data_IF_410061761374
#
_entry.id   IF_410061761374
#
_cell.length_a   1.000
_cell.length_b   1.000
_cell.length_c   1.000
_cell.angle_alpha   90.00
_cell.angle_beta   90.00
_cell.angle_gamma   90.00
#
_symmetry.space_group_name_H-M   'P 1'
#
loop_
_entity.id
_entity.type
_entity.pdbx_description
1 polymer ?
#
# COMPACT_ATOMS: atom_id res chain seq x y z
N UNK A 1 -3.38 33.26 11.09
CA UNK A 1 -4.47 33.61 10.56
C UNK A 1 -5.37 34.63 10.90
N UNK A 2 -5.86 35.01 10.12
CA UNK A 2 -6.95 36.26 10.59
C UNK A 2 -7.99 36.22 10.84
N UNK A 3 -8.54 36.28 12.06
CA UNK A 3 -10.11 36.13 12.07
C UNK A 3 -11.16 35.21 11.83
N UNK A 4 -10.73 33.98 11.62
CA UNK A 4 -11.74 32.90 11.54
C UNK A 4 -11.70 32.67 12.82
N UNK A 5 -13.12 32.52 13.05
CA UNK A 5 -13.90 31.51 14.03
C UNK A 5 -14.39 30.50 13.99
N UNK A 6 -13.22 29.35 13.99
CA UNK A 6 -13.45 28.27 13.56
C UNK A 6 -14.74 27.28 14.91
N UNK A 7 -15.58 26.57 14.33
CA UNK A 7 -16.32 25.73 14.91
C UNK A 7 -16.05 24.24 14.97
N UNK A 8 -16.48 23.38 15.48
CA UNK A 8 -16.27 21.99 15.79
C UNK A 8 -17.13 21.32 14.44
N UNK A 9 -16.82 21.93 13.70
CA UNK A 9 -17.75 21.17 12.24
C UNK A 9 -16.64 20.62 11.32
N UNK A 10 -16.90 20.00 10.12
CA UNK A 10 -16.07 19.04 9.57
C UNK A 10 -15.46 19.94 8.21
N UNK A 11 -15.58 21.30 7.76
CA UNK A 11 -15.42 21.93 6.62
C UNK A 11 -13.90 23.02 7.47
N UNK A 12 -14.44 23.32 8.79
CA UNK A 12 -13.60 23.96 9.65
C UNK A 12 -12.47 22.82 9.81
N UNK A 13 -12.43 21.76 10.02
CA UNK A 13 -11.28 21.20 10.39
C UNK A 13 -10.66 20.67 8.91
N UNK A 14 -10.97 20.70 7.98
CA UNK A 14 -10.46 19.87 6.79
C UNK A 14 -9.99 21.06 6.40
N UNK A 15 -10.31 22.37 6.21
CA UNK A 15 -9.56 23.83 6.28
C UNK A 15 -8.55 23.98 7.21
N UNK A 16 -8.86 23.60 8.15
CA UNK A 16 -7.01 23.54 9.41
C UNK A 16 -6.56 22.12 8.96
N UNK A 17 -7.01 21.52 8.39
CA UNK A 17 -5.76 19.71 7.92
C UNK A 17 -5.29 20.19 6.76
N UNK A 18 -5.84 21.02 5.70
CA UNK A 18 -5.08 21.50 4.69
C UNK A 18 -3.83 22.32 4.92
N UNK A 19 -3.34 23.19 5.93
CA UNK A 19 -2.06 23.35 6.39
C UNK A 19 -0.99 22.51 6.51
N UNK A 20 -1.50 21.02 6.25
CA UNK A 20 -0.57 20.17 6.63
C UNK A 20 -0.04 19.33 5.78
N UNK A 21 -0.98 19.79 4.18
CA UNK A 21 -0.75 19.12 3.05
C UNK A 21 0.39 19.05 2.61
N UNK A 22 1.23 19.34 3.21
CA UNK A 22 2.66 19.61 2.65
C UNK A 22 3.96 18.93 3.10
N UNK A 23 3.74 18.38 4.06
CA UNK A 23 4.08 17.46 5.03
C UNK A 23 5.57 17.28 5.96
N UNK A 24 6.28 18.14 5.34
CA UNK A 24 7.30 19.11 5.78
C UNK A 24 7.40 20.09 6.61
N UNK A 25 6.20 20.86 7.03
CA UNK A 25 6.16 22.14 7.49
C UNK A 25 5.28 21.68 8.77
N UNK A 26 5.04 20.35 9.61
CA UNK A 26 4.59 19.98 10.64
C UNK A 26 5.21 20.35 11.82
N UNK A 27 4.63 21.01 12.91
CA UNK A 27 5.44 21.08 14.14
C UNK A 27 6.26 20.19 15.04
N UNK A 28 8.30 20.49 14.79
CA UNK A 28 8.82 19.34 15.18
C UNK A 28 9.36 19.66 16.32
N UNK A 29 9.70 20.57 16.93
CA UNK A 29 10.20 21.17 17.94
C UNK A 29 8.94 21.34 18.91
N UNK A 30 8.89 21.57 20.24
CA UNK A 30 8.25 21.54 21.42
C UNK A 30 8.07 22.52 21.90
N UNK A 31 6.77 23.38 21.76
CA UNK A 31 6.06 25.23 22.32
C UNK A 31 5.40 25.18 23.06
N UNK A 32 5.84 26.16 23.94
CA UNK A 32 4.71 26.28 25.47
C UNK A 32 3.24 25.96 24.91
N UNK A 33 2.44 27.13 23.90
CA UNK A 33 1.16 26.75 23.23
C UNK A 33 0.78 25.69 22.42
N UNK A 34 2.01 25.39 21.42
CA UNK A 34 1.84 23.81 21.23
C UNK A 34 1.47 22.59 22.32
N UNK A 35 2.34 22.54 22.93
CA UNK A 35 2.22 21.37 24.46
C UNK A 35 1.07 21.74 25.09
N UNK A 36 0.90 23.00 25.93
CA UNK A 36 -0.73 23.48 26.58
C UNK A 36 -1.87 22.81 25.67
N UNK A 37 -1.65 23.10 24.27
CA UNK A 37 -2.52 22.50 23.51
C UNK A 37 -2.96 21.08 23.24
N UNK A 38 -1.80 20.38 23.54
CA UNK A 38 -2.08 19.35 22.62
C UNK A 38 -1.89 18.32 24.05
N UNK A 39 -1.71 18.91 25.76
CA UNK A 39 -1.66 18.21 26.88
C UNK A 39 -2.87 17.80 27.52
N UNK A 40 -4.14 18.10 27.08
CA UNK A 40 -5.37 17.78 27.28
C UNK A 40 -5.71 16.65 26.55
N UNK A 41 -5.20 16.41 25.20
CA UNK A 41 -5.77 15.15 24.21
C UNK A 41 -4.95 14.12 24.90
N UNK A 42 -3.42 14.10 25.19
CA UNK A 42 -2.46 12.90 25.85
C UNK A 42 -3.37 12.49 27.45
N UNK A 43 -3.76 13.26 28.36
CA UNK A 43 -4.42 13.27 29.50
C UNK A 43 -5.62 12.45 29.74
N UNK A 44 -6.47 12.79 27.98
CA UNK A 44 -7.86 12.20 28.00
C UNK A 44 -7.11 10.49 27.32
N UNK A 45 -6.56 10.63 26.91
CA UNK A 45 -6.43 9.22 26.00
C UNK A 45 -5.36 8.61 26.90
N UNK A 46 -5.25 8.63 27.63
CA UNK A 46 -3.98 7.77 28.95
C UNK A 46 -4.63 6.78 29.54
N UNK A 47 -6.04 6.56 30.08
CA UNK A 47 -7.05 5.22 29.88
C UNK A 47 -7.11 4.47 28.94
N UNK A 48 -6.96 4.83 27.60
CA UNK A 48 -6.92 3.88 26.22
C UNK A 48 -5.74 3.34 26.32
N UNK A 49 -6.07 1.98 26.38
CA UNK A 49 -4.78 0.35 25.85
C UNK A 49 -3.61 0.83 24.72
N UNK A 50 -2.58 1.20 24.01
CA UNK A 50 -1.97 0.97 23.34
C UNK A 50 -2.52 -0.14 22.24
N UNK A 51 -2.30 0.43 20.41
CA UNK A 51 -2.15 -0.66 19.37
C UNK A 51 -1.63 -1.54 19.54
N UNK A 52 -1.77 -2.84 19.15
CA UNK A 52 -1.67 -4.15 19.22
C UNK A 52 -0.11 -4.33 18.58
N UNK A 53 0.11 -3.94 18.10
CA UNK A 53 0.81 -3.28 16.78
C UNK A 53 2.34 -2.19 16.94
N UNK A 54 1.67 -1.47 17.85
CA UNK A 54 2.50 -0.51 18.07
C UNK A 54 2.14 0.02 20.02
N UNK A 55 3.15 -0.26 20.51
CA UNK A 55 3.03 0.45 22.03
C UNK A 55 3.10 1.82 22.34
N UNK A 56 3.25 2.76 21.74
CA UNK A 56 3.25 4.06 21.95
C UNK A 56 2.02 4.43 21.37
N UNK A 57 1.60 4.02 20.59
CA UNK A 57 0.23 4.86 19.91
C UNK A 57 -0.77 4.53 20.26
N UNK A 58 -1.66 5.27 20.31
CA UNK A 58 -2.88 5.02 20.60
C UNK A 58 -4.15 5.70 19.51
N UNK A 59 -5.13 5.13 18.93
CA UNK A 59 -5.98 5.35 18.28
C UNK A 59 -8.03 5.48 18.76
N UNK A 60 -8.54 6.05 18.27
CA UNK A 60 -10.09 6.04 18.59
C UNK A 60 -11.14 7.30 16.85
N UNK A 61 -11.72 6.73 16.65
CA UNK A 61 -12.73 7.28 15.88
C UNK A 61 -13.41 8.55 16.47
N UNK A 62 -13.13 9.86 15.82
CA UNK A 62 -13.79 10.97 15.77
C UNK A 62 -15.35 11.26 15.31
N UNK A 63 -16.22 11.34 15.80
CA UNK A 63 -17.46 12.09 14.83
C UNK A 63 -17.75 13.48 15.12
N UNK A 64 -17.56 14.25 14.04
CA UNK A 64 -17.40 15.52 13.85
C UNK A 64 -19.13 15.89 13.24
N UNK A 65 -19.79 16.84 13.62
CA UNK A 65 -20.83 17.66 12.83
C UNK A 65 -20.60 18.04 11.40
N UNK A 66 -21.21 17.80 10.39
CA UNK A 66 -21.04 18.38 8.98
C UNK A 66 -21.31 19.66 9.05
N UNK A 67 -21.61 20.53 10.33
CA UNK A 67 -22.60 21.72 10.17
C UNK A 67 -23.40 21.79 8.97
N UNK A 68 -23.42 23.77 9.22
CA UNK A 68 -24.20 24.01 7.89
C UNK A 68 -23.76 24.51 6.80
N UNK A 69 -24.59 24.58 5.14
CA UNK A 69 -23.10 25.21 4.01
C UNK A 69 -22.95 26.61 4.05
N UNK A 70 -23.30 27.36 5.22
CA UNK A 70 -22.46 28.25 5.41
C UNK A 70 -20.86 28.57 6.47
N UNK A 71 -20.76 26.79 7.01
CA UNK A 71 -19.75 26.55 7.45
C UNK A 71 -18.63 26.22 6.44
N UNK A 72 -19.09 25.53 5.09
CA UNK A 72 -18.30 25.33 4.25
C UNK A 72 -17.67 26.66 3.41
N UNK A 73 -16.80 26.19 2.16
CA UNK A 73 -16.45 27.15 1.23
C UNK A 73 -17.21 28.32 0.54
N UNK A 74 -17.14 29.81 0.41
CA UNK A 74 -18.04 30.83 0.27
C UNK A 74 -18.24 30.75 -1.51
N UNK A 75 -19.83 30.35 -1.91
CA UNK A 75 -19.94 30.23 -3.15
C UNK A 75 -19.88 31.71 -4.19
N UNK A 76 -19.63 32.40 -3.58
CA UNK A 76 -18.56 33.38 -4.23
C UNK A 76 -17.55 33.23 -5.01
N UNK A 77 -16.41 32.54 -3.64
CA UNK A 77 -15.45 32.26 -4.15
C UNK A 77 -15.33 30.83 -4.58
N UNK A 78 -16.21 29.88 -4.43
CA UNK A 78 -15.83 28.99 -5.94
C UNK A 78 -16.46 29.21 -6.72
N UNK A 79 -16.75 30.05 -7.15
CA UNK A 79 -17.84 30.56 -8.41
C UNK A 79 -17.00 31.34 -9.36
N UNK A 80 -16.07 32.07 -8.62
CA UNK A 80 -14.73 32.74 -8.58
C UNK A 80 -13.31 31.91 -9.59
N UNK A 81 -13.15 30.87 -8.74
CA UNK A 81 -12.52 29.97 -9.18
C UNK A 81 -13.41 28.75 -10.11
N UNK A 82 -13.88 28.77 -10.65
CA UNK A 82 -14.95 28.12 -12.28
C UNK A 82 -15.26 26.84 -11.24
N UNK A 83 -15.04 26.56 -9.96
CA UNK A 83 -15.53 25.42 -9.22
C UNK A 83 -17.14 24.49 -9.21
N UNK A 84 -17.78 25.76 -9.23
CA UNK A 84 -19.40 26.05 -9.41
C UNK A 84 -19.94 26.97 -10.20
N UNK A 85 -21.09 26.55 -10.83
CA UNK A 85 -21.55 27.86 -11.55
C UNK A 85 -22.64 28.51 -11.32
N UNK A 86 -23.56 27.50 -10.63
CA UNK A 86 -24.58 27.86 -10.07
C UNK A 86 -24.57 27.43 -8.69
N UNK A 87 -25.81 28.17 -7.68
CA UNK A 87 -26.16 28.14 -5.93
C UNK A 87 -26.18 26.50 -5.57
N UNK A 88 -27.07 25.93 -7.14
CA UNK A 88 -27.23 24.47 -6.83
C UNK A 88 -26.30 23.66 -7.35
N UNK A 89 -25.62 23.23 -8.09
CA UNK A 89 -23.96 22.84 -7.96
C UNK A 89 -23.58 22.97 -6.25
N UNK A 90 -23.63 24.45 -5.90
CA UNK A 90 -22.79 24.92 -4.55
C UNK A 90 -23.34 23.55 -3.59
N UNK A 91 -24.49 23.58 -3.76
CA UNK A 91 -25.18 22.84 -2.23
C UNK A 91 -24.70 21.13 -2.42
N UNK A 92 -24.86 20.80 -3.90
CA UNK A 92 -24.70 19.32 -4.51
C UNK A 92 -23.30 19.47 -4.15
N UNK A 93 -22.07 20.45 -4.37
CA UNK A 93 -20.68 19.51 -4.00
C UNK A 93 -20.43 19.79 -2.62
N UNK A 94 -21.18 20.26 -1.65
CA UNK A 94 -21.20 20.56 -0.45
C UNK A 94 -21.83 19.21 0.23
N UNK A 95 -22.74 18.39 -0.51
CA UNK A 95 -23.65 17.14 0.17
C UNK A 95 -22.23 16.22 -0.56
N UNK A 96 -21.86 16.65 -1.42
CA UNK A 96 -20.73 15.00 -2.19
C UNK A 96 -19.75 14.88 -1.14
N UNK A 97 -19.34 16.21 -0.82
CA UNK A 97 -18.45 16.29 0.11
C UNK A 97 -18.43 15.88 1.66
N UNK A 98 -19.36 15.76 2.08
CA UNK A 98 -19.89 16.03 3.57
C UNK A 98 -21.42 15.44 3.45
N UNK A 99 -21.29 13.63 2.96
CA UNK A 99 -22.85 12.92 2.90
C UNK A 99 -23.51 12.93 4.35
N UNK A 100 -22.52 13.13 5.14
CA UNK A 100 -23.31 12.69 6.17
C UNK A 100 -23.61 13.52 7.61
N UNK A 101 -24.47 13.41 8.42
CA UNK A 101 -24.86 14.52 9.45
C UNK A 101 -23.74 14.69 10.15
N UNK A 102 -22.78 13.45 10.42
CA UNK A 102 -21.69 13.70 11.43
C UNK A 102 -20.42 12.76 10.17
N UNK A 103 -19.38 13.81 10.32
CA UNK A 103 -18.15 13.19 9.85
C UNK A 103 -17.45 12.45 10.19
N UNK A 104 -16.99 11.46 10.15
CA UNK A 104 -15.70 10.37 10.92
C UNK A 104 -13.93 10.52 10.32
N UNK A 105 -13.41 10.76 11.83
CA UNK A 105 -12.02 11.12 11.81
C UNK A 105 -11.33 10.37 12.29
N UNK A 106 -10.63 9.45 11.70
CA UNK A 106 -9.43 8.70 12.50
C UNK A 106 -8.42 9.40 13.66
N UNK A 107 -7.80 9.49 14.64
CA UNK A 107 -7.09 9.99 15.51
C UNK A 107 -6.52 9.34 16.26
N UNK A 108 -5.00 9.54 16.38
CA UNK A 108 -4.04 8.67 16.58
C UNK A 108 -3.21 9.91 17.37
N UNK A 109 -2.96 9.25 18.69
CA UNK A 109 -1.55 9.83 19.32
C UNK A 109 -0.57 9.37 19.22
N UNK A 110 0.68 9.34 19.55
CA UNK A 110 1.45 8.80 19.82
C UNK A 110 2.71 9.79 21.12
N UNK A 111 2.78 8.64 21.58
CA UNK A 111 3.83 9.27 22.82
C UNK A 111 5.34 8.25 23.06
N UNK A 112 6.17 8.59 22.06
CA UNK A 112 7.59 8.14 22.44
C UNK A 112 7.95 7.87 23.87
N UNK A 113 8.48 7.04 24.08
CA UNK A 113 9.36 7.08 25.73
C UNK A 113 11.16 6.54 25.22
N UNK A 114 11.92 6.94 25.87
CA UNK A 114 12.90 6.77 26.04
C UNK A 114 13.33 5.25 27.14
N UNK A 115 14.58 4.99 27.02
CA UNK A 115 14.70 3.71 27.81
C UNK A 115 14.58 4.22 29.35
N UNK A 116 14.59 5.11 29.90
CA UNK A 116 14.66 5.71 31.04
C UNK A 116 13.12 6.10 31.62
N UNK A 117 12.12 5.99 30.63
CA UNK A 117 10.40 5.96 30.88
C UNK A 117 10.29 7.76 30.53
N UNK A 118 11.14 8.35 30.05
CA UNK A 118 10.95 10.01 29.93
C UNK A 118 10.39 10.26 28.18
N UNK A 119 9.25 10.99 27.42
CA UNK A 119 8.75 11.13 26.47
C UNK A 119 9.87 12.24 25.93
N UNK A 120 10.53 11.25 24.92
CA UNK A 120 11.05 12.04 23.75
C UNK A 120 10.59 12.73 22.76
N UNK A 121 9.11 11.84 22.06
CA UNK A 121 8.53 12.21 21.24
C UNK A 121 7.00 12.00 21.41
N UNK A 122 6.54 13.35 20.62
CA UNK A 122 5.10 13.30 21.30
C UNK A 122 4.29 13.20 19.40
N UNK A 123 3.57 12.57 18.72
CA UNK A 123 2.58 12.66 17.63
C UNK A 123 1.14 12.70 17.72
N UNK A 124 0.62 13.70 17.22
CA UNK A 124 -0.83 13.95 17.08
C UNK A 124 -1.11 13.77 15.27
N UNK A 125 -2.10 12.98 15.01
CA UNK A 125 -2.93 12.91 13.98
C UNK A 125 -4.23 12.34 13.58
N UNK A 126 -5.21 13.38 13.00
CA UNK A 126 -6.01 13.74 12.45
C UNK A 126 -6.62 13.26 11.27
N UNK A 127 -7.51 12.39 10.83
CA UNK A 127 -7.73 12.18 9.51
C UNK A 127 -6.54 11.09 8.79
N UNK A 128 -6.64 11.86 7.78
CA UNK A 128 -4.87 11.38 7.32
C UNK A 128 -4.02 12.05 7.02
N UNK A 129 -3.86 13.00 7.80
CA UNK A 129 -2.81 14.37 8.62
C UNK A 129 -2.42 14.21 9.71
N UNK A 130 -1.06 13.92 9.68
CA UNK A 130 -0.14 13.92 10.70
C UNK A 130 0.00 15.39 11.24
N UNK A 131 -0.39 16.01 12.36
CA UNK A 131 -0.54 17.43 12.53
C UNK A 131 0.59 17.85 13.29
N UNK A 132 1.26 17.13 14.51
CA UNK A 132 2.65 17.23 15.17
C UNK A 132 3.10 15.66 15.07
N UNK A 133 4.35 16.17 14.56
CA UNK A 133 5.56 15.39 14.94
C UNK A 133 6.48 15.87 15.60
N UNK A 134 6.49 15.89 17.08
CA UNK A 134 7.52 17.05 17.91
C UNK A 134 8.33 16.14 18.76
N UNK A 135 9.55 16.51 18.55
CA UNK A 135 10.96 16.38 19.54
C UNK A 135 10.37 17.00 20.72
N UNK A 136 10.68 16.09 21.87
CA UNK A 136 10.48 16.93 23.23
C UNK A 136 11.46 17.79 24.08
N UNK A 137 12.90 17.22 23.57
CA UNK A 137 14.06 17.88 24.00
C UNK A 137 14.07 19.06 22.71
N UNK A 138 13.53 19.43 21.92
CA UNK A 138 14.18 20.27 21.11
C UNK A 138 13.03 22.05 21.25
N UNK A 139 13.68 23.01 21.52
CA UNK A 139 12.77 24.16 21.27
C UNK A 139 13.12 24.53 19.40
N UNK A 140 11.99 24.95 18.62
CA UNK A 140 12.43 25.31 17.66
C UNK A 140 11.16 26.95 17.46
N UNK A 141 11.80 27.47 16.06
CA UNK A 141 11.03 28.66 15.80
C UNK A 141 9.21 28.16 15.04
N UNK A 142 8.47 29.09 15.65
CA UNK A 142 7.42 28.70 15.22
C UNK A 142 7.10 27.70 13.59
N UNK A 143 6.77 27.01 13.28
CA UNK A 143 6.48 26.16 12.16
C UNK A 143 5.05 26.93 10.91
N UNK A 144 5.01 27.28 10.05
CA UNK A 144 3.67 27.70 9.49
C UNK A 144 2.27 27.49 10.14
N UNK A 145 2.28 26.04 10.44
CA UNK A 145 0.96 25.47 10.61
C UNK A 145 0.92 25.09 12.06
N UNK A 146 1.40 26.25 13.00
CA UNK A 146 1.86 25.99 14.33
C UNK A 146 0.54 26.61 14.95
N UNK A 147 -0.19 26.88 14.49
CA UNK A 147 -1.38 28.30 14.88
C UNK A 147 -2.56 27.40 14.17
N UNK A 148 -2.80 26.73 13.23
CA UNK A 148 -3.33 25.23 13.32
C UNK A 148 -3.81 23.99 13.53
N UNK A 149 -2.26 23.71 14.44
CA UNK A 149 -2.13 22.76 15.08
C UNK A 149 -2.59 23.19 16.73
N UNK A 150 -2.48 23.80 16.95
CA UNK A 150 -3.11 24.70 18.29
C UNK A 150 -4.58 24.67 18.08
N UNK A 151 -4.98 25.25 17.26
CA UNK A 151 -6.65 25.48 17.29
C UNK A 151 -7.07 24.38 17.20
N UNK A 152 -6.35 23.19 16.07
CA UNK A 152 -6.96 21.82 15.69
C UNK A 152 -7.20 20.84 17.39
N UNK A 153 -6.01 20.85 17.84
CA UNK A 153 -5.93 20.44 19.28
C UNK A 153 -7.27 20.84 20.33
N UNK A 154 -7.31 22.17 20.26
CA UNK A 154 -8.35 23.07 21.38
C UNK A 154 -9.77 22.71 20.97
N UNK A 155 -10.21 22.32 19.30
CA UNK A 155 -11.24 22.51 18.81
C UNK A 155 -11.74 20.80 18.97
N UNK A 156 -11.16 20.02 18.48
CA UNK A 156 -11.55 18.77 18.90
C UNK A 156 -11.68 18.18 19.85
N UNK A 157 -11.52 18.86 21.20
CA UNK A 157 -11.12 18.25 22.55
C UNK A 157 -12.92 17.35 22.78
N UNK A 158 -13.85 18.63 22.52
CA UNK A 158 -15.35 17.78 22.80
C UNK A 158 -15.66 16.36 22.10
N UNK A 159 -15.17 16.37 20.58
CA UNK A 159 -15.24 14.88 19.75
C UNK A 159 -14.60 13.79 20.54
N UNK A 160 -13.72 14.37 21.31
CA UNK A 160 -12.11 13.18 21.61
C UNK A 160 -13.54 12.33 23.26
N UNK A 161 -13.81 13.69 23.83
CA UNK A 161 -14.52 13.34 24.85
C UNK A 161 -15.93 12.39 24.83
N UNK A 162 -16.69 12.50 23.94
CA UNK A 162 -17.49 11.76 23.45
C UNK A 162 -17.00 10.82 23.31
N UNK A 163 -15.80 10.35 22.07
CA UNK A 163 -15.66 8.98 21.88
C UNK A 163 -15.20 8.02 22.95
N UNK A 164 -14.50 8.99 23.87
CA UNK A 164 -13.71 8.58 25.25
C UNK A 164 -15.19 7.59 26.24
N UNK A 165 -16.19 8.35 26.09
CA UNK A 165 -17.41 8.36 27.10
C UNK A 165 -17.97 6.99 26.70
N UNK A 166 -17.92 6.56 25.08
CA UNK A 166 -18.74 5.84 24.83
C UNK A 166 -17.57 4.59 25.44
N UNK A 167 -16.27 4.99 24.95
CA UNK A 167 -15.71 3.34 25.41
C UNK A 167 -15.54 3.13 26.88
N UNK A 168 -15.64 4.21 27.70
CA UNK A 168 -15.40 4.03 29.57
C UNK A 168 -16.90 3.06 29.42
N UNK A 169 -18.15 3.38 28.86
CA UNK A 169 -19.21 2.95 28.74
C UNK A 169 -19.69 1.40 28.35
N UNK A 170 -18.46 1.34 27.70
CA UNK A 170 -18.55 -0.23 26.75
C UNK A 170 -18.87 -0.07 25.42
N UNK A 171 -19.64 1.03 24.68
CA UNK A 171 -20.46 0.56 23.85
C UNK A 171 -19.82 1.16 22.38
N UNK A 172 -18.78 2.00 22.57
CA UNK A 172 -18.09 2.73 21.75
C UNK A 172 -17.70 1.42 20.29
N UNK A 173 -16.70 0.07 20.34
CA UNK A 173 -16.41 -0.85 19.58
C UNK A 173 -17.47 -1.32 18.92
N UNK A 174 -18.63 -1.45 19.31
CA UNK A 174 -20.03 -2.14 18.81
C UNK A 174 -20.28 -0.71 17.84
N UNK A 175 -20.83 0.54 18.06
CA UNK A 175 -21.13 1.37 17.58
C UNK A 175 -20.12 1.85 16.42
N UNK A 176 -18.71 1.57 16.26
CA UNK A 176 -17.95 1.95 15.31
C UNK A 176 -17.78 0.71 14.16
N UNK A 177 -18.48 -0.46 14.33
CA UNK A 177 -18.48 -1.64 13.78
C UNK A 177 -19.28 -1.82 12.98
N UNK A 178 -20.52 -1.42 13.45
CA UNK A 178 -22.16 -0.70 12.84
C UNK A 178 -22.15 0.46 12.15
N UNK A 179 -21.35 1.50 12.12
CA UNK A 179 -21.78 2.65 12.08
C UNK A 179 -20.48 3.51 11.26
N UNK A 180 -19.33 2.85 11.11
CA UNK A 180 -18.44 3.39 10.21
C UNK A 180 -18.74 2.97 8.48
N UNK A 181 -18.75 4.60 8.09
CA UNK A 181 -18.72 4.24 6.65
C UNK A 181 -18.01 3.55 5.98
N UNK A 182 -18.51 2.52 4.25
CA UNK A 182 -17.37 1.78 3.85
C UNK A 182 -16.19 1.99 3.39
N UNK A 183 -15.73 3.54 3.08
CA UNK A 183 -14.89 3.81 2.61
C UNK A 183 -13.50 4.12 3.73
N UNK A 184 -14.11 3.59 4.77
CA UNK A 184 -12.95 3.52 5.87
C UNK A 184 -12.51 2.29 6.22
N UNK A 185 -13.45 1.15 5.58
CA UNK A 185 -13.32 -0.06 6.64
C UNK A 185 -12.20 -1.08 5.71
N UNK A 186 -11.64 -2.65 6.15
CA UNK A 186 -11.01 -3.12 5.84
C UNK A 186 -12.23 -4.05 5.50
N UNK A 187 -11.83 -4.94 4.44
CA UNK A 187 -12.94 -5.83 4.43
C UNK A 187 -12.00 -6.74 3.23
N UNK A 188 -13.00 -8.06 2.64
CA UNK A 188 -12.63 -9.28 2.04
C UNK A 188 -13.74 -9.40 1.35
N UNK A 189 -13.41 -9.89 -0.42
CA UNK A 189 -14.57 -10.01 -1.00
C UNK A 189 -14.11 -11.70 -1.70
N UNK A 190 -14.87 -12.29 -1.60
CA UNK A 190 -14.48 -13.51 -3.26
C UNK A 190 -14.17 -13.19 -4.34
N UNK A 191 -13.37 -13.24 -5.26
CA UNK A 191 -13.53 -12.92 -6.72
C UNK A 191 -14.21 -14.15 -7.59
N UNK A 192 -15.06 -15.10 -7.16
CA UNK A 192 -15.82 -16.10 -8.15
C UNK A 192 -17.23 -15.09 -7.85
N UNK A 193 -17.74 -13.84 -6.81
CA UNK A 193 -18.65 -12.92 -6.42
C UNK A 193 -18.08 -11.47 -7.49
N UNK A 194 -17.23 -11.14 -7.62
CA UNK A 194 -16.78 -9.84 -9.11
C UNK A 194 -16.87 -10.48 -9.92
N UNK A 195 -16.51 -11.42 -10.36
CA UNK A 195 -16.80 -12.36 -11.73
C UNK A 195 -18.19 -12.28 -12.20
N UNK A 196 -19.04 -12.53 -10.85
CA UNK A 196 -20.90 -13.10 -11.28
C UNK A 196 -21.51 -11.92 -11.50
N UNK A 197 -20.40 -10.53 -11.10
CA UNK A 197 -21.50 -9.05 -11.11
C UNK A 197 -20.65 -8.36 -12.22
N UNK A 198 -19.57 -8.63 -12.77
CA UNK A 198 -18.81 -8.01 -13.55
C UNK A 198 -18.09 -9.23 -14.15
N UNK A 199 -18.41 -9.62 -15.56
CA UNK A 199 -16.96 -10.47 -16.38
C UNK A 199 -16.23 -9.90 -16.70
N UNK A 200 -16.01 -8.42 -16.89
CA UNK A 200 -14.48 -7.96 -17.27
C UNK A 200 -13.55 -8.40 -16.28
N UNK A 201 -13.74 -8.37 -14.95
CA UNK A 201 -12.81 -9.15 -14.06
C UNK A 201 -12.57 -10.26 -14.05
N UNK A 202 -13.45 -11.31 -14.92
CA UNK A 202 -12.75 -12.64 -14.74
C UNK A 202 -11.98 -12.60 -16.32
N UNK A 203 -12.52 -11.12 -17.29
CA UNK A 203 -11.45 -11.82 -18.39
C UNK A 203 -10.03 -10.78 -18.29
N UNK A 204 -10.03 -9.79 -17.47
CA UNK A 204 -8.62 -9.19 -16.63
C UNK A 204 -7.87 -10.49 -15.96
N UNK A 205 -8.68 -11.14 -15.27
CA UNK A 205 -7.81 -12.24 -14.21
C UNK A 205 -7.46 -13.39 -15.03
N UNK A 206 -7.88 -13.62 -16.28
CA UNK A 206 -7.30 -14.40 -17.48
C UNK A 206 -6.56 -13.77 -18.50
N UNK A 207 -6.81 -12.48 -18.60
CA UNK A 207 -5.90 -12.29 -19.36
C UNK A 207 -4.35 -12.73 -20.77
N UNK A 208 -4.47 -12.86 -21.41
CA UNK A 208 -3.28 -13.27 -22.38
C UNK A 208 -3.51 -15.19 -22.20
N UNK A 209 -3.79 -15.95 -21.34
CA UNK A 209 -3.55 -17.20 -20.92
C UNK A 209 -4.31 -17.96 -21.46
N UNK A 210 -3.97 -19.08 -22.06
CA UNK A 210 -4.63 -19.84 -23.06
C UNK A 210 -5.17 -21.15 -21.60
N UNK A 211 -6.46 -22.06 -21.46
CA UNK A 211 -6.50 -22.96 -20.51
C UNK A 211 -5.54 -24.02 -20.89
N UNK A 212 -4.92 -23.93 -21.82
CA UNK A 212 -3.75 -25.26 -21.75
C UNK A 212 -2.52 -24.54 -20.82
N UNK A 213 -2.51 -23.41 -20.76
CA UNK A 213 -1.21 -22.75 -20.31
C UNK A 213 -1.46 -22.61 -18.44
N UNK A 214 -3.22 -22.37 -18.63
CA UNK A 214 -3.68 -22.59 -16.84
C UNK A 214 -3.61 -24.10 -16.15
N UNK A 215 -3.79 -24.91 -17.68
CA UNK A 215 -3.77 -26.23 -16.95
C UNK A 215 -2.39 -27.04 -16.45
N UNK A 216 -1.32 -26.50 -17.75
CA UNK A 216 0.13 -26.92 -17.42
C UNK A 216 0.70 -26.26 -16.08
N UNK A 217 0.66 -25.16 -15.41
CA UNK A 217 0.78 -24.40 -14.60
C UNK A 217 0.00 -25.25 -13.61
N UNK A 218 -1.35 -25.48 -13.53
CA UNK A 218 -1.65 -26.39 -12.22
C UNK A 218 -1.44 -27.43 -12.00
N UNK A 219 -0.89 -28.22 -12.74
CA UNK A 219 -0.02 -29.69 -12.67
C UNK A 219 1.49 -29.36 -12.05
N UNK A 220 1.84 -28.44 -12.78
CA UNK A 220 3.38 -28.02 -11.89
C UNK A 220 3.02 -27.85 -10.52
N UNK A 221 2.17 -27.15 -10.21
CA UNK A 221 1.88 -26.88 -8.76
C UNK A 221 1.14 -28.21 -8.12
N UNK A 222 0.41 -28.25 -8.53
CA UNK A 222 -0.02 -29.78 -7.69
C UNK A 222 0.84 -30.97 -7.90
N UNK A 223 1.62 -31.15 -8.62
CA UNK A 223 2.69 -31.93 -8.22
C UNK A 223 3.83 -31.64 -7.13
N UNK A 224 4.13 -30.27 -6.67
CA UNK A 224 4.98 -30.06 -5.71
C UNK A 224 5.85 -29.45 -5.86
N UNK A 225 6.19 -29.43 -7.20
CA UNK A 225 7.47 -28.85 -8.19
C UNK A 225 7.63 -27.07 -7.56
N UNK A 226 6.97 -26.79 -7.28
CA UNK A 226 7.21 -25.37 -7.01
C UNK A 226 7.54 -25.14 -5.83
N UNK A 227 8.54 -25.22 -5.57
CA UNK A 227 9.40 -25.71 -3.65
C UNK A 227 10.56 -25.80 -4.09
N UNK A 228 11.19 -24.60 -2.92
CA UNK A 228 12.49 -24.08 -3.08
C UNK A 228 13.34 -25.62 -2.70
N UNK A 229 12.62 -26.09 -1.99
CA UNK A 229 13.59 -27.42 -1.24
C UNK A 229 13.77 -28.58 -2.53
N UNK A 230 13.20 -28.52 -3.07
CA UNK A 230 13.17 -29.72 -4.40
C UNK A 230 13.71 -29.31 -5.44
N UNK A 231 13.84 -27.90 -6.07
CA UNK A 231 14.18 -27.99 -7.22
C UNK A 231 15.78 -27.80 -7.22
N UNK A 232 16.17 -28.73 -8.42
CA UNK A 232 17.92 -28.38 -8.45
C UNK A 232 18.68 -27.56 -8.07
N UNK A 233 19.73 -27.59 -8.40
CA UNK A 233 20.99 -26.15 -8.66
C UNK A 233 21.66 -25.97 -9.65
N UNK A 234 22.02 -25.19 -10.23
CA UNK A 234 23.31 -24.99 -11.20
C UNK A 234 24.37 -24.85 -10.70
N UNK A 235 25.53 -25.85 -10.61
CA UNK A 235 26.62 -25.62 -9.73
C UNK A 235 27.47 -24.75 -10.26
N UNK A 236 27.76 -24.53 -11.88
CA UNK A 236 28.51 -23.66 -12.15
C UNK A 236 27.62 -23.41 -13.06
N UNK A 237 27.53 -21.32 -13.23
CA UNK A 237 26.43 -20.48 -14.07
C UNK A 237 27.08 -19.56 -14.49
N UNK A 238 26.86 -18.67 -15.40
CA UNK A 238 27.35 -18.16 -16.40
C UNK A 238 25.91 -17.25 -16.80
N UNK A 239 26.62 -15.58 -16.99
CA UNK A 239 25.93 -14.75 -17.68
C UNK A 239 24.77 -15.68 -18.84
N UNK A 240 25.80 -16.11 -19.39
CA UNK A 240 24.67 -17.16 -20.42
C UNK A 240 23.62 -17.67 -20.18
N UNK A 241 23.92 -18.33 -19.16
CA UNK A 241 22.65 -19.16 -18.58
C UNK A 241 21.57 -18.37 -17.86
N UNK A 242 21.62 -17.06 -17.44
CA UNK A 242 20.96 -16.24 -17.27
C UNK A 242 20.12 -15.54 -18.71
N UNK A 243 20.69 -15.48 -19.71
CA UNK A 243 20.01 -14.48 -20.54
C UNK A 243 19.68 -15.99 -21.65
N UNK A 244 20.12 -17.05 -21.60
CA UNK A 244 19.39 -17.83 -22.24
C UNK A 244 17.72 -18.49 -21.86
N UNK A 245 17.88 -18.23 -20.35
CA UNK A 245 16.33 -18.28 -19.17
C UNK A 245 15.74 -17.30 -19.60
N UNK A 246 16.29 -16.08 -20.08
CA UNK A 246 15.31 -14.59 -20.30
C UNK A 246 14.62 -14.91 -21.90
N UNK A 247 15.55 -15.40 -22.54
CA UNK A 247 15.21 -15.51 -24.08
C UNK A 247 14.43 -16.68 -24.54
N UNK A 248 14.36 -17.91 -23.64
CA UNK A 248 13.68 -18.46 -23.59
C UNK A 248 11.97 -18.06 -22.99
N UNK A 249 11.97 -17.07 -22.41
CA UNK A 249 10.77 -16.39 -21.52
C UNK A 249 9.91 -15.97 -22.83
N UNK A 250 10.79 -14.51 -23.16
CA UNK A 250 10.45 -13.59 -24.31
C UNK A 250 10.23 -14.40 -25.57
N UNK A 251 10.47 -15.35 -25.85
CA UNK A 251 9.85 -16.11 -27.06
C UNK A 251 8.41 -17.07 -26.70
N UNK A 252 8.52 -17.68 -25.48
CA UNK A 252 7.77 -18.29 -25.14
C UNK A 252 6.23 -16.91 -25.63
N UNK A 253 6.52 -15.78 -25.36
CA UNK A 253 5.65 -14.58 -24.52
C UNK A 253 5.50 -14.20 -26.33
N UNK A 254 5.96 -14.53 -27.29
CA UNK A 254 5.82 -14.06 -28.68
C UNK A 254 6.44 -12.86 -29.03
N UNK A 255 7.76 -12.55 -28.31
CA UNK A 255 8.29 -11.07 -28.11
C UNK A 255 9.02 -11.41 -29.48
N UNK A 256 9.51 -10.29 -30.27
CA UNK A 256 10.11 -9.69 -31.17
C UNK A 256 11.70 -10.42 -30.92
N UNK A 257 12.28 -11.42 -31.25
CA UNK A 257 13.70 -11.85 -30.77
C UNK A 257 14.84 -12.15 -32.09
N UNK A 258 14.44 -11.35 -33.21
CA UNK A 258 14.97 -11.66 -34.68
C UNK A 258 16.56 -10.72 -34.82
N UNK A 259 17.35 -11.36 -35.11
CA UNK A 259 18.97 -10.90 -35.83
C UNK A 259 19.44 -10.16 -34.02
N UNK A 260 19.05 -10.77 -32.62
CA UNK A 260 19.67 -10.36 -31.59
C UNK A 260 20.14 -11.24 -30.70
N UNK A 261 21.54 -11.29 -30.48
CA UNK A 261 22.50 -11.90 -29.77
C UNK A 261 21.30 -11.79 -28.19
N UNK A 262 21.75 -13.04 -27.52
CA UNK A 262 21.63 -12.74 -26.00
C UNK A 262 21.30 -11.84 -25.00
N UNK A 263 22.44 -10.99 -24.85
CA UNK A 263 22.36 -9.94 -23.95
C UNK A 263 21.41 -8.82 -24.47
N UNK A 264 21.70 -8.56 -26.24
CA UNK A 264 20.79 -7.53 -26.79
C UNK A 264 19.20 -7.90 -26.17
N UNK A 265 18.81 -9.35 -26.45
CA UNK A 265 17.58 -9.58 -26.10
C UNK A 265 17.11 -9.18 -24.98
N UNK A 266 18.07 -9.16 -23.89
CA UNK A 266 17.84 -8.73 -22.15
C UNK A 266 17.62 -7.51 -22.36
N UNK A 267 18.84 -6.80 -23.10
CA UNK A 267 18.39 -5.39 -22.90
C UNK A 267 17.32 -4.51 -23.72
N UNK A 268 16.71 -5.35 -24.43
CA UNK A 268 15.56 -4.82 -25.36
C UNK A 268 14.36 -5.23 -24.44
N UNK A 269 14.21 -5.44 -23.44
CA UNK A 269 13.24 -5.96 -23.00
C UNK A 269 13.27 -5.47 -21.06
N UNK A 270 14.32 -5.76 -20.72
CA UNK A 270 14.66 -5.55 -18.91
C UNK A 270 14.55 -4.32 -18.45
N UNK A 271 14.93 -3.71 -17.53
CA UNK A 271 14.64 -1.93 -17.07
C UNK A 271 16.30 -1.88 -17.64
N UNK A 272 17.00 -2.22 -17.83
CA UNK A 272 18.53 -1.98 -18.51
C UNK A 272 19.40 -1.27 -17.11
N UNK A 273 19.22 -1.02 -16.10
CA UNK A 273 19.99 -0.63 -14.92
C UNK A 273 20.80 -2.24 -14.49
N UNK A 274 21.15 -2.86 -15.29
CA UNK A 274 22.08 -4.23 -15.15
C UNK A 274 22.98 -3.98 -13.88
N UNK A 275 23.59 -3.07 -13.54
CA UNK A 275 24.60 -3.61 -12.56
C UNK A 275 25.67 -3.88 -13.36
N UNK A 276 26.05 -3.16 -14.74
CA UNK A 276 27.49 -3.25 -15.32
C UNK A 276 27.19 -4.81 -16.17
N UNK A 277 26.61 -5.66 -15.60
CA UNK A 277 26.23 -7.26 -16.31
C UNK A 277 26.39 -7.15 -17.77
N UNK A 278 26.06 -6.63 -18.56
CA UNK A 278 26.23 -6.07 -19.96
C UNK A 278 27.66 -5.64 -20.59
N UNK A 279 27.63 -4.40 -19.80
CA UNK A 279 28.24 -3.05 -19.96
C UNK A 279 27.40 -2.23 -20.69
N UNK A 280 26.36 -2.53 -21.02
CA UNK A 280 25.85 -1.06 -22.23
C UNK A 280 23.92 -1.07 -21.03
N UNK A 281 24.36 -1.73 -19.91
CA UNK A 281 23.14 -0.54 -18.80
C UNK A 281 23.43 0.93 -19.22
N UNK A 282 21.81 1.49 -18.53
CA UNK A 282 21.97 3.02 -18.84
C UNK A 282 23.11 3.95 -17.24
N UNK A 283 22.96 4.76 -17.41
CA UNK A 283 24.36 5.01 -16.20
C UNK A 283 25.51 5.17 -15.82
N UNK A 284 24.67 4.74 -14.29
CA UNK A 284 26.86 4.08 -14.03
C UNK A 284 26.79 2.72 -14.53
N UNK A 285 26.07 2.26 -15.13
CA UNK A 285 26.57 0.60 -15.47
C UNK A 285 26.69 0.41 -16.88
N UNK A 286 27.45 1.80 -17.57
CA UNK A 286 28.02 1.91 -18.85
C UNK A 286 29.59 1.46 -18.45
N UNK A 287 29.93 -0.05 -19.39
CA UNK A 287 31.13 -0.12 -18.98
C UNK A 287 31.48 -1.19 -19.81
N UNK A 288 32.71 -2.16 -19.72
CA UNK A 288 33.25 -3.04 -20.58
C UNK A 288 32.62 -4.60 -20.66
N UNK A 289 31.18 -4.55 -19.69
CA UNK A 289 31.01 -5.79 -19.38
C UNK A 289 31.43 -6.99 -18.86
N UNK A 290 30.88 -8.22 -18.56
CA UNK A 290 31.36 -9.58 -17.89
C UNK A 290 31.54 -10.38 -19.17
N UNK A 291 32.88 -11.51 -19.15
CA UNK A 291 33.25 -12.15 -19.83
C UNK A 291 31.47 -12.98 -19.79
N UNK A 292 30.28 -12.88 -20.70
CA UNK A 292 29.22 -14.14 -20.48
C UNK A 292 29.71 -15.74 -20.05
N UNK A 293 30.56 -16.40 -21.03
CA UNK A 293 30.86 -17.93 -20.52
C UNK A 293 31.93 -18.14 -19.48
N UNK A 294 32.21 -17.15 -18.50
CA UNK A 294 33.18 -17.24 -17.54
C UNK A 294 32.25 -17.41 -15.94
N UNK A 295 32.35 -18.54 -15.36
CA UNK A 295 31.45 -18.88 -14.20
C UNK A 295 31.98 -17.63 -13.00
N UNK A 296 33.60 -17.49 -12.96
CA UNK A 296 34.25 -17.04 -11.85
C UNK A 296 33.92 -15.50 -12.59
N UNK A 297 33.78 -15.07 -13.02
CA UNK A 297 33.60 -13.76 -13.62
C UNK A 297 31.95 -13.25 -13.55
N UNK A 298 31.21 -14.38 -13.75
CA UNK A 298 29.76 -14.58 -12.92
C UNK A 298 29.63 -14.40 -11.55
N UNK A 299 30.21 -15.12 -11.06
CA UNK A 299 30.58 -15.12 -8.92
C UNK A 299 31.03 -13.86 -8.63
N UNK A 300 32.10 -13.37 -8.90
CA UNK A 300 32.52 -12.30 -8.86
C UNK A 300 31.68 -10.83 -9.11
N UNK A 301 31.04 -10.52 -10.12
CA UNK A 301 29.68 -9.82 -10.28
C UNK A 301 28.60 -9.74 -9.51
N UNK A 302 28.08 -11.21 -9.19
CA UNK A 302 27.08 -11.98 -8.83
C UNK A 302 27.21 -11.18 -7.08
N UNK A 303 28.15 -10.95 -6.90
CA UNK A 303 28.84 -11.01 -5.09
C UNK A 303 29.49 -9.61 -5.02
N UNK A 304 29.23 -9.34 -6.30
CA UNK A 304 30.06 -7.84 -6.01
C UNK A 304 28.79 -6.74 -5.54
N UNK A 305 29.07 -5.60 -5.39
CA UNK A 305 28.24 -4.56 -4.57
C UNK A 305 27.61 -3.78 -5.39
N UNK A 306 26.36 -3.75 -4.87
CA UNK A 306 25.03 -3.57 -5.88
C UNK A 306 25.15 -1.80 -5.33
N UNK A 307 24.57 -1.05 -7.02
CA UNK A 307 24.48 0.68 -6.64
C UNK A 307 23.05 0.64 -6.84
N UNK A 308 21.90 -0.34 -6.71
CA UNK A 308 20.62 0.15 -6.87
C UNK A 308 20.26 -0.10 -8.47
N UNK A 309 20.51 -1.04 -9.00
CA UNK A 309 20.44 -0.88 -10.24
C UNK A 309 19.45 -2.26 -9.91
N UNK A 310 18.77 -2.98 -11.42
CA UNK A 310 17.47 -3.90 -11.54
C UNK A 310 18.12 -4.93 -12.50
N UNK A 311 18.86 -5.78 -12.18
CA UNK A 311 19.07 -6.83 -13.16
C UNK A 311 18.80 -7.34 -13.23
N UNK A 312 17.29 -7.77 -12.44
CA UNK A 312 16.81 -9.26 -12.44
C UNK A 312 14.97 -8.74 -13.26
N UNK A 313 14.64 -7.50 -13.10
CA UNK A 313 14.07 -6.86 -13.98
C UNK A 313 13.79 -7.01 -15.12
N UNK A 314 13.68 -8.40 -15.61
CA UNK A 314 13.45 -8.98 -17.28
C UNK A 314 12.53 -8.42 -18.10
N UNK A 315 11.23 -7.60 -17.67
CA UNK A 315 10.18 -7.01 -17.96
C UNK A 315 10.29 -5.97 -17.34
N UNK A 316 9.81 -4.69 -18.03
CA UNK A 316 9.90 -3.14 -17.54
C UNK A 316 8.94 -2.87 -17.42
N UNK A 317 8.54 -2.51 -15.72
CA UNK A 317 7.22 -1.79 -15.64
C UNK A 317 7.62 -0.77 -14.41
N UNK A 318 6.38 -0.37 -13.91
CA UNK A 318 6.45 0.98 -12.89
C UNK A 318 7.17 0.07 -11.63
N UNK A 319 6.68 0.22 -10.26
CA UNK A 319 6.92 0.24 -9.00
C UNK A 319 6.80 -1.41 -8.81
N UNK A 320 5.34 -1.62 -9.19
CA UNK A 320 4.01 -2.76 -8.95
C UNK A 320 3.80 -3.60 -10.41
N UNK A 321 4.43 -3.06 -11.71
CA UNK A 321 4.06 -3.70 -12.81
C UNK A 321 4.92 -4.59 -13.56
N UNK A 322 6.45 -5.02 -12.72
CA UNK A 322 7.48 -5.15 -13.75
C UNK A 322 7.30 -6.92 -13.52
N UNK A 323 8.26 -7.89 -14.02
CA UNK A 323 8.42 -9.17 -13.59
C UNK A 323 9.97 -9.12 -13.43
N UNK A 324 10.76 -9.84 -12.23
CA UNK A 324 11.84 -10.46 -11.74
C UNK A 324 12.03 -11.91 -12.22
N UNK A 325 13.13 -11.92 -12.86
CA UNK A 325 13.60 -13.27 -13.00
C UNK A 325 15.03 -13.13 -12.13
N UNK A 326 14.89 -13.01 -10.87
CA UNK A 326 15.82 -13.37 -10.05
C UNK A 326 16.67 -14.38 -9.98
N UNK A 327 18.31 -14.64 -10.23
CA UNK A 327 18.89 -15.39 -9.61
C UNK A 327 19.42 -15.58 -8.04
N UNK A 328 19.36 -16.85 -7.70
CA UNK A 328 19.81 -17.03 -6.11
C UNK A 328 20.46 -18.02 -6.58
N UNK A 329 21.54 -17.67 -5.11
CA UNK A 329 22.22 -18.92 -5.01
C UNK A 329 22.17 -18.98 -3.16
N UNK A 330 22.50 -20.57 -2.92
CA UNK A 330 22.65 -21.16 -1.82
C UNK A 330 23.82 -21.94 -2.00
N UNK A 331 24.30 -22.81 -0.43
CA UNK A 331 25.43 -23.48 -0.80
C UNK A 331 25.30 -24.76 -1.60
N UNK A 332 24.05 -25.21 -1.90
CA UNK A 332 23.40 -26.27 -3.58
C UNK A 332 24.12 -25.05 -4.87
N UNK A 333 24.26 -24.32 -4.99
CA UNK A 333 24.49 -23.04 -5.92
C UNK A 333 23.18 -22.65 -6.38
N UNK A 334 23.05 -22.42 -7.94
CA UNK A 334 21.70 -21.26 -8.57
C UNK A 334 20.78 -21.61 -9.04
N UNK A 335 20.09 -21.01 -8.82
CA UNK A 335 18.50 -21.60 -9.09
C UNK A 335 17.66 -19.87 -9.54
N UNK A 336 16.60 -20.07 -10.18
CA UNK A 336 15.62 -19.01 -10.86
C UNK A 336 14.76 -18.78 -9.59
N UNK A 337 14.43 -17.35 -9.27
CA UNK A 337 12.76 -16.75 -8.84
C UNK A 337 12.41 -16.52 -9.90
N UNK A 338 10.99 -16.57 -9.90
CA UNK A 338 10.07 -15.69 -10.99
C UNK A 338 9.04 -14.50 -9.88
N UNK A 339 8.94 -13.26 -9.80
CA UNK A 339 8.20 -12.22 -9.13
C UNK A 339 7.39 -11.94 -10.61
N UNK A 340 6.06 -11.86 -10.06
CA UNK A 340 5.31 -11.17 -11.35
C UNK A 340 4.15 -11.39 -11.11
N UNK A 341 3.38 -11.04 -9.92
CA UNK A 341 2.13 -11.43 -9.46
C UNK A 341 0.80 -10.65 -9.85
N UNK A 342 1.29 -9.66 -10.71
CA UNK A 342 0.62 -8.36 -11.08
C UNK A 342 0.56 -8.41 -12.97
N UNK A 343 1.14 -9.48 -13.36
CA UNK A 343 1.34 -9.50 -14.83
C UNK A 343 1.83 -10.85 -14.92
N UNK A 344 0.33 -11.17 -14.41
CA UNK A 344 0.32 -13.18 -14.40
C UNK A 344 0.56 -14.11 -15.82
N UNK A 345 0.32 -13.22 -17.41
CA UNK A 345 0.68 -14.02 -18.44
C UNK A 345 1.95 -14.07 -18.94
N UNK A 346 3.01 -12.73 -18.10
CA UNK A 346 4.50 -13.09 -18.22
C UNK A 346 4.60 -14.10 -17.20
N UNK A 347 4.56 -14.12 -16.10
CA UNK A 347 4.92 -14.63 -14.99
C UNK A 347 4.82 -16.04 -15.32
N UNK A 348 3.17 -16.61 -15.67
CA UNK A 348 2.95 -17.95 -15.44
C UNK A 348 3.89 -18.55 -16.74
N UNK A 349 3.44 -17.66 -17.80
CA UNK A 349 4.16 -18.34 -19.43
C UNK A 349 5.92 -18.49 -18.98
N UNK A 350 6.55 -17.23 -18.23
CA UNK A 350 8.27 -17.97 -18.02
C UNK A 350 8.43 -18.71 -16.86
N UNK A 351 7.47 -19.24 -15.75
CA UNK A 351 7.67 -19.89 -15.29
C UNK A 351 7.05 -21.77 -15.60
N UNK A 352 6.28 -21.78 -16.23
CA UNK A 352 6.18 -23.09 -17.15
C UNK A 352 7.05 -23.62 -18.56
N UNK A 353 7.30 -22.45 -18.99
CA UNK A 353 8.58 -22.39 -20.09
C UNK A 353 9.89 -22.77 -19.28
N UNK A 354 10.47 -22.19 -18.85
CA UNK A 354 11.80 -22.79 -18.00
C UNK A 354 11.62 -23.80 -17.14
N UNK A 355 10.60 -24.37 -16.52
CA UNK A 355 10.15 -25.22 -15.99
C UNK A 355 10.38 -26.72 -17.16
N UNK A 356 9.19 -26.29 -18.10
CA UNK A 356 9.72 -27.61 -19.21
C UNK A 356 10.61 -27.36 -19.49
N UNK A 357 11.67 -26.36 -19.74
CA UNK A 357 13.07 -26.62 -19.81
C UNK A 357 14.42 -27.49 -18.75
N UNK A 358 13.17 -27.98 -18.01
CA UNK A 358 14.15 -28.42 -16.43
C UNK A 358 14.95 -27.87 -15.93
N UNK A 359 15.24 -26.31 -15.97
CA UNK A 359 15.59 -25.24 -15.32
C UNK A 359 15.06 -25.23 -13.73
N UNK A 360 16.23 -24.83 -12.85
CA UNK A 360 15.52 -25.06 -11.49
C UNK A 360 15.18 -23.51 -11.24
N UNK A 361 13.51 -23.13 -11.25
CA UNK A 361 13.20 -21.86 -11.45
C UNK A 361 11.40 -22.40 -10.18
N UNK A 362 11.46 -21.38 -9.73
CA UNK A 362 10.34 -21.33 -9.01
C UNK A 362 9.59 -20.34 -8.92
N UNK A 363 7.82 -20.19 -9.01
CA UNK A 363 7.52 -18.77 -8.99
C UNK A 363 7.01 -18.61 -7.58
N UNK A 364 7.46 -17.26 -7.39
CA UNK A 364 6.41 -16.43 -5.89
C UNK A 364 5.09 -16.37 -6.24
N UNK A 365 4.28 -16.69 -5.13
CA UNK A 365 2.79 -16.30 -5.11
C UNK A 365 2.31 -17.36 -5.98
N UNK A 366 2.71 -18.70 -6.14
CA UNK A 366 2.32 -19.82 -7.41
C UNK A 366 0.93 -20.12 -6.62
N UNK A 367 0.53 -20.18 -5.86
CA UNK A 367 -0.93 -20.99 -5.40
C UNK A 367 -1.74 -19.68 -5.04
N UNK A 368 -1.28 -18.26 -4.64
CA UNK A 368 -2.61 -17.29 -4.60
C UNK A 368 -2.39 -16.85 -6.13
N UNK A 369 -1.55 -16.94 -7.42
CA UNK A 369 -1.88 -17.03 -8.44
C UNK A 369 -2.80 -17.71 -9.46
N UNK A 370 -2.74 -19.34 -8.47
CA UNK A 370 -3.73 -20.66 -9.06
C UNK A 370 -4.88 -20.18 -8.36
N UNK A 371 -4.91 -19.96 -7.43
CA UNK A 371 -6.42 -19.73 -6.95
C UNK A 371 -6.70 -18.49 -7.48
N UNK A 372 -6.32 -17.53 -7.91
CA UNK A 372 -7.05 -16.75 -8.65
C UNK A 372 -7.93 -17.22 -10.03
N UNK A 373 -7.10 -17.99 -10.97
CA UNK A 373 -7.41 -18.44 -11.35
C UNK A 373 -9.06 -19.60 -11.33
N UNK A 374 -9.02 -20.06 -10.15
CA UNK A 374 -10.48 -20.43 -10.03
C UNK A 374 -11.53 -19.63 -9.36
N UNK A 375 -11.11 -18.38 -9.08
CA UNK A 375 -12.00 -17.60 -8.36
C UNK A 375 -12.32 -17.54 -6.91
N UNK A 376 -11.34 -18.41 -6.35
CA UNK A 376 -11.67 -19.33 -4.89
C UNK A 376 -10.76 -18.33 -3.87
N UNK A 377 -9.35 -16.91 -4.88
CA UNK A 377 -9.25 -16.71 -3.20
C UNK A 377 -10.22 -15.22 -2.98
N UNK A 378 -9.54 -14.56 -2.03
CA UNK A 378 -9.83 -13.53 -1.62
C UNK A 378 -9.39 -12.35 -2.57
N UNK A 379 -10.21 -10.98 -2.91
CA UNK A 379 -9.72 -9.84 -2.84
C UNK A 379 -10.07 -8.77 -1.93
N UNK A 380 -9.17 -8.02 -1.14
CA UNK A 380 -8.69 -7.45 0.03
C UNK A 380 -9.48 -6.00 -0.60
N UNK A 381 -10.43 -5.57 0.03
CA UNK A 381 -11.33 -4.33 0.40
C UNK A 381 -10.19 -3.46 0.99
N UNK A 382 -9.29 -2.31 1.00
CA UNK A 382 -9.11 -1.04 1.78
C UNK A 382 -9.47 -0.05 1.99
N UNK A 383 -9.48 0.69 2.98
CA UNK A 383 -10.12 2.16 2.87
C UNK A 383 -9.64 3.10 1.76
N UNK A 384 -10.24 3.87 1.84
CA UNK A 384 -9.93 4.86 0.26
C UNK A 384 -8.48 5.87 0.57
N UNK A 385 -8.61 6.26 1.89
CA UNK A 385 -7.18 6.88 2.28
C UNK A 385 -5.79 5.79 1.82
N UNK A 386 -6.14 4.49 1.73
CA UNK A 386 -5.08 3.28 1.32
C UNK A 386 -4.59 3.29 0.14
N UNK A 387 -3.85 3.28 -0.23
CA UNK A 387 -3.45 2.76 -1.90
C UNK A 387 -3.34 1.70 -1.61
N UNK A 388 -4.29 0.91 -3.08
CA UNK A 388 -4.46 -0.57 -2.83
C UNK A 388 -3.45 -1.64 -3.29
N UNK A 389 -2.21 -0.98 -3.14
CA UNK A 389 -1.19 -2.00 -3.24
C UNK A 389 -0.05 -2.46 -2.24
N UNK A 390 0.39 -3.56 -1.82
CA UNK A 390 1.16 -3.77 -1.08
C UNK A 390 0.44 -3.63 0.64
N UNK A 391 -1.08 -4.20 0.42
CA UNK A 391 -1.75 -4.33 1.36
C UNK A 391 -1.51 -5.50 2.18
N UNK A 392 -0.70 -6.87 2.11
CA UNK A 392 -1.23 -8.12 2.64
C UNK A 392 -1.19 -8.46 3.74
N UNK A 393 -0.32 -7.27 4.73
CA UNK A 393 -0.46 -7.58 5.92
C UNK A 393 -1.67 -6.90 6.43
N UNK A 394 -2.55 -6.16 5.89
CA UNK A 394 -4.35 -6.13 6.71
C UNK A 394 -4.85 -6.68 6.41
N UNK A 395 -4.45 -8.17 6.21
CA UNK A 395 -5.78 -9.22 6.00
C UNK A 395 -5.10 -10.46 6.90
N UNK A 396 -6.29 -10.89 7.80
CA UNK A 396 -5.65 -11.55 8.75
C UNK A 396 -5.41 -13.18 8.30
N UNK A 397 -4.69 -14.06 8.68
CA UNK A 397 -4.35 -15.46 7.73
C UNK A 397 -5.53 -16.43 7.54
N UNK A 398 -6.40 -16.10 8.37
CA UNK A 398 -7.65 -17.00 7.71
C UNK A 398 -8.03 -17.22 6.53
N UNK A 399 -8.05 -15.71 6.04
CA UNK A 399 -8.42 -15.48 4.23
C UNK A 399 -6.96 -15.82 3.45
N UNK A 400 -5.87 -16.36 3.53
CA UNK A 400 -4.91 -16.76 3.07
C UNK A 400 -4.08 -15.23 2.95
N UNK A 401 -3.21 -15.68 2.33
CA UNK A 401 -2.24 -14.37 1.58
C UNK A 401 -3.13 -13.56 0.10
N UNK A 402 -3.59 -12.67 0.75
CA UNK A 402 -4.60 -11.75 -0.10
C UNK A 402 -3.16 -10.88 -0.86
N UNK A 403 -3.05 -10.78 -1.93
CA UNK A 403 -2.74 -10.91 -3.02
C UNK A 403 -2.71 -9.56 -3.96
N UNK A 404 -4.16 -9.26 -4.15
CA UNK A 404 -5.21 -8.20 -4.70
C UNK A 404 -5.62 -7.20 -3.81
N UNK A 405 -5.93 -5.91 -4.46
CA UNK A 405 -6.62 -5.09 -3.46
C UNK A 405 -7.42 -4.40 -4.22
N UNK A 406 -8.42 -3.50 -3.63
CA UNK A 406 -9.41 -2.41 -4.80
C UNK A 406 -10.19 -1.47 -3.49
N UNK A 407 -10.13 -0.94 -4.01
CA UNK A 407 -11.57 0.10 -3.45
C UNK A 407 -12.92 -0.18 -3.90
N UNK A 408 -14.01 -0.04 -3.56
CA UNK A 408 -15.66 -0.04 -3.86
C UNK A 408 -15.79 1.43 -3.61
N UNK A 409 -16.80 1.57 -4.24
CA UNK A 409 -17.57 2.89 -4.44
C UNK A 409 -19.35 2.96 -4.02
N UNK A 410 -20.35 3.92 -4.02
CA UNK A 410 -21.74 3.51 -4.18
C UNK A 410 -21.95 2.15 -4.75
N UNK A 411 -22.16 2.42 -6.41
CA UNK A 411 -22.41 1.44 -7.13
C UNK A 411 -21.93 -0.27 -6.56
N UNK A 412 -20.77 -0.37 -6.57
CA UNK A 412 -20.43 -1.58 -6.35
C UNK A 412 -21.04 -2.09 -4.69
N UNK A 413 -21.31 -1.40 -3.53
CA UNK A 413 -22.16 -1.51 -2.55
C UNK A 413 -23.06 -1.50 -2.87
N UNK A 414 -23.76 -1.18 -3.68
CA UNK A 414 -25.33 -1.25 -3.82
C UNK A 414 -25.40 -2.86 -4.72
N UNK A 415 -24.35 -2.65 -5.71
CA UNK A 415 -24.37 -4.38 -6.49
C UNK A 415 -24.20 -5.42 -5.20
N UNK A 416 -23.27 -5.44 -4.57
CA UNK A 416 -22.53 -6.85 -4.07
C UNK A 416 -21.67 -6.40 -2.40
N UNK A 417 -22.13 -5.06 -2.15
CA UNK A 417 -22.23 -4.48 -0.46
C UNK A 417 -22.24 -5.82 0.73
N UNK A 418 -23.45 -7.04 0.47
CA UNK A 418 -23.86 -7.67 1.25
C UNK A 418 -23.26 -9.21 0.85
N UNK A 419 -22.36 -9.01 0.40
CA UNK A 419 -21.41 -10.11 -0.18
C UNK A 419 -19.64 -10.23 0.37
N UNK A 420 -19.40 -8.44 0.84
CA UNK A 420 -18.27 -8.23 1.62
C UNK A 420 -18.33 -8.49 2.62
N UNK A 421 -16.95 -9.20 3.27
CA UNK A 421 -16.86 -9.59 4.75
C UNK A 421 -16.40 -8.18 5.34
N UNK A 422 -16.62 -7.28 6.18
CA UNK A 422 -16.01 -6.82 6.97
C UNK A 422 -15.49 -7.31 7.84
N UNK A 423 -13.97 -7.04 8.27
CA UNK A 423 -13.32 -7.44 8.87
C UNK A 423 -13.67 -6.39 10.44
N UNK A 424 -13.46 -6.17 11.08
CA UNK A 424 -13.77 -6.23 12.55
C UNK A 424 -12.84 -4.48 12.93
N UNK A 425 -13.09 -3.25 13.13
CA UNK A 425 -11.89 -2.16 13.18
C UNK A 425 -11.28 -2.64 14.52
N UNK A 426 -9.84 -1.56 14.38
CA UNK A 426 -9.20 -1.86 15.66
C UNK A 426 -10.00 -1.02 16.66
N UNK A 427 -9.90 -2.52 17.94
CA UNK A 427 -10.89 -1.85 18.81
C UNK A 427 -9.73 -1.28 19.84
N UNK A 428 -10.55 0.07 20.61
CA UNK A 428 -10.32 0.80 21.71
C UNK A 428 -10.73 -0.17 23.12
N UNK A 429 -9.65 -0.24 23.71
CA UNK A 429 -9.61 -1.06 25.20
C UNK A 429 -9.18 -0.01 26.30
N UNK A 430 -10.00 -0.07 27.80
CA UNK A 430 -9.32 0.62 28.58
C UNK A 430 -8.26 -0.38 28.69
N UNK A 431 -7.26 0.52 29.52
CA UNK A 431 -5.81 -0.05 29.99
C UNK A 431 -6.66 -1.00 31.49
N UNK A 432 -6.33 -2.53 31.85
CA UNK A 432 -6.61 -2.90 32.92
C UNK A 432 -5.99 -2.81 34.04
#
# INVERSE_FOLDING_TARGET
>A
MENLNYKLVAPDIDRLLKYFDRGYLNPSGIRPSLAKAMEPLFEMLKPIAPLEYNDEAKFIWLLIPRGDISDFDSFEDLKEWDVVKTYKEYEDLWQEDYPLEKMWYPFVIVDGKNKDGQTFFRGVSLGNKTIISAQMDEEEKPAYSDEAAVTLCNLILPAVKESLEMVKNGTYNDFVNTNLPYKFRTGVIKRSVLWKFDPDYKKFDLDGLSEKTISVFRNIIESGANDTTKISRIKKFTANDFFKACSLGYKALGYEIKDMSLPELYMKYADGRDEGLTGSGCGLNEGPGIDFEDAEAWDEWYSGPRGGGHPWEIIRGENSTHVDLFVCHDDDGYYFRICGKHRQLEAVTFYTTLSAAGLPVYLEDANEILARFDGNDFVGIVPHSTFPRYCEGMFPKEYGKVIDFMHVYDEEIEQYGKEIIWLPEEEAKLIN
#
